data_IF_790362097506
#
_entry.id   IF_790362097506
#
_cell.length_a   1.000
_cell.length_b   1.000
_cell.length_c   1.000
_cell.angle_alpha   90.00
_cell.angle_beta   90.00
_cell.angle_gamma   90.00
#
_symmetry.space_group_name_H-M   'P 1'
#
loop_
_entity.id
_entity.type
_entity.pdbx_description
1 polymer ?
#
# COMPACT_ATOMS: atom_id res chain seq x y z
N UNK A 1 5.13 14.85 -5.22
CA UNK A 1 4.03 13.68 -5.08
C UNK A 1 3.19 13.13 -3.90
N UNK A 2 4.23 12.62 -3.14
CA UNK A 2 4.31 11.80 -1.81
C UNK A 2 3.89 12.59 -0.75
N UNK A 3 4.27 13.66 -0.35
CA UNK A 3 3.82 14.82 0.64
C UNK A 3 2.52 15.70 0.46
N UNK A 4 2.42 15.28 -0.78
CA UNK A 4 0.57 15.86 -0.83
C UNK A 4 -0.09 14.60 -1.26
N UNK A 5 0.34 13.43 -1.75
CA UNK A 5 -0.82 12.56 -1.19
C UNK A 5 -0.73 12.48 0.01
N UNK A 6 0.13 12.17 1.11
CA UNK A 6 0.11 12.32 2.44
C UNK A 6 -0.99 13.63 3.02
N UNK A 7 -1.09 14.39 2.40
CA UNK A 7 -1.40 15.60 3.03
C UNK A 7 -2.75 15.32 2.76
N UNK A 8 -3.59 15.11 1.23
CA UNK A 8 -4.66 14.57 0.58
C UNK A 8 -5.27 13.45 1.66
N UNK A 9 -4.72 12.10 1.84
CA UNK A 9 -5.10 11.19 2.94
C UNK A 9 -5.66 12.09 4.40
N UNK A 10 -4.70 12.77 4.67
CA UNK A 10 -5.47 13.30 5.81
C UNK A 10 -6.25 14.40 6.11
N UNK A 11 -6.71 14.88 4.92
CA UNK A 11 -8.07 15.53 4.48
C UNK A 11 -9.23 14.65 4.41
N UNK A 12 -9.10 13.21 4.70
CA UNK A 12 -10.17 12.27 3.94
C UNK A 12 -10.58 12.52 2.21
N UNK A 13 -9.11 13.10 1.53
CA UNK A 13 -9.55 13.13 0.32
C UNK A 13 -8.39 12.08 -0.35
N UNK A 14 -9.14 10.89 -0.60
CA UNK A 14 -8.57 9.75 -1.04
C UNK A 14 -8.56 9.39 -2.49
N UNK A 15 -9.45 10.20 -3.17
CA UNK A 15 -9.01 10.30 -4.56
C UNK A 15 -8.29 10.81 -5.32
N UNK A 16 -8.18 11.91 -4.87
CA UNK A 16 -6.73 12.98 -4.79
C UNK A 16 -5.32 12.23 -4.65
N UNK A 17 -5.65 11.32 -3.33
CA UNK A 17 -4.08 10.70 -2.81
C UNK A 17 -3.96 9.79 -4.04
N UNK A 18 -4.96 8.60 -4.16
CA UNK A 18 -4.75 7.68 -5.01
C UNK A 18 -4.20 7.95 -6.20
N UNK A 19 -4.89 9.18 -6.96
CA UNK A 19 -3.96 9.45 -8.02
C UNK A 19 -2.97 9.81 -8.50
N UNK A 20 -2.04 10.78 -7.14
CA UNK A 20 -0.73 11.07 -6.93
C UNK A 20 -0.05 9.81 -6.25
N UNK A 21 -0.81 8.70 -6.14
CA UNK A 21 0.53 7.83 -5.48
C UNK A 21 0.53 6.54 -6.74
N UNK A 22 -0.38 6.43 -7.48
CA UNK A 22 -0.64 5.56 -9.18
C UNK A 22 0.43 6.43 -9.79
N UNK A 23 0.66 7.37 -9.88
CA UNK A 23 1.45 8.02 -10.66
C UNK A 23 3.37 7.91 -9.95
N UNK A 24 2.70 8.07 -8.82
CA UNK A 24 4.30 8.22 -8.03
C UNK A 24 5.00 6.56 -7.87
N UNK A 25 3.58 5.61 -7.69
CA UNK A 25 4.55 3.92 -8.11
C UNK A 25 4.54 4.27 -9.05
N UNK A 26 4.00 4.63 -10.45
CA UNK A 26 4.69 4.01 -11.37
C UNK A 26 5.66 5.11 -11.93
N UNK A 27 5.90 6.07 -11.89
CA UNK A 27 7.75 6.82 -12.35
C UNK A 27 8.68 6.18 -11.25
N UNK A 28 7.98 5.66 -9.81
CA UNK A 28 9.39 5.20 -9.04
C UNK A 28 9.77 3.65 -9.81
N UNK A 29 8.76 2.94 -10.22
CA UNK A 29 8.98 1.62 -10.49
C UNK A 29 9.82 1.46 -12.21
N UNK A 30 9.08 2.29 -13.45
CA UNK A 30 10.47 2.92 -14.27
C UNK A 30 11.86 3.41 -14.12
N UNK A 31 11.77 4.58 -13.01
CA UNK A 31 13.36 4.95 -12.88
C UNK A 31 14.14 4.36 -11.95
N UNK A 32 13.45 3.40 -10.55
CA UNK A 32 14.15 3.08 -9.39
C UNK A 32 14.01 1.26 -9.58
N UNK A 33 13.40 0.60 -9.89
CA UNK A 33 13.01 -0.64 -10.02
C UNK A 33 11.94 -0.90 -9.14
N UNK A 34 11.34 -2.00 -9.04
CA UNK A 34 10.56 -2.83 -7.68
C UNK A 34 10.75 -3.22 -6.47
N UNK A 35 12.84 -3.42 -6.48
CA UNK A 35 12.99 -3.46 -5.25
C UNK A 35 13.37 -2.39 -4.29
N UNK A 36 13.38 -0.99 -5.12
CA UNK A 36 13.90 0.21 -4.30
C UNK A 36 12.88 0.43 -3.10
N UNK A 37 13.53 1.39 -1.91
CA UNK A 37 12.72 1.72 -0.52
C UNK A 37 11.77 2.53 -1.25
N UNK A 38 11.87 3.36 -1.79
CA UNK A 38 10.60 4.43 -2.23
C UNK A 38 9.44 3.94 -3.22
N UNK A 39 9.85 2.26 -4.12
CA UNK A 39 8.68 1.87 -4.97
C UNK A 39 8.18 0.98 -3.63
N UNK A 40 8.64 0.45 -3.19
CA UNK A 40 7.85 -0.52 -2.10
C UNK A 40 7.32 0.65 -1.02
N UNK A 41 7.30 1.82 -0.71
CA UNK A 41 6.69 2.68 0.56
C UNK A 41 5.37 3.21 -0.22
N UNK A 42 5.45 3.26 -2.13
CA UNK A 42 4.79 4.19 -2.64
C UNK A 42 3.62 2.77 -2.67
N UNK A 43 3.83 1.82 -3.00
CA UNK A 43 2.86 0.48 -3.06
C UNK A 43 2.07 0.52 -1.32
N UNK A 44 2.85 0.93 -0.41
CA UNK A 44 2.17 0.78 0.95
C UNK A 44 1.16 2.04 0.98
N UNK A 45 1.76 3.13 0.53
CA UNK A 45 0.73 4.25 0.54
C UNK A 45 -0.68 3.97 -0.20
N UNK A 46 -0.25 3.75 -1.14
CA UNK A 46 -1.47 3.44 -2.02
C UNK A 46 -2.41 2.34 -1.21
N UNK A 47 -1.71 1.08 -0.79
CA UNK A 47 -2.76 0.44 0.01
C UNK A 47 -3.65 0.61 1.06
N UNK A 48 -2.63 2.03 1.87
CA UNK A 48 -3.49 2.53 2.77
C UNK A 48 -4.65 3.19 2.42
N UNK A 49 -4.54 3.67 1.17
CA UNK A 49 -4.99 4.88 0.15
C UNK A 49 -6.21 3.89 0.06
N UNK A 50 -6.36 2.92 -0.03
CA UNK A 50 -7.39 1.93 -1.15
C UNK A 50 -8.17 0.84 -0.06
N UNK A 51 -7.46 0.81 1.16
CA UNK A 51 -8.15 0.77 2.42
C UNK A 51 -8.91 1.62 3.14
N UNK A 52 -8.18 3.07 3.24
CA UNK A 52 -9.48 4.30 3.65
C UNK A 52 -10.29 4.41 2.89
N UNK A 53 -10.73 4.01 1.84
CA UNK A 53 -11.70 4.35 0.58
C UNK A 53 -12.57 2.26 0.27
N UNK A 54 -12.58 1.65 1.39
CA UNK A 54 -12.82 0.14 1.20
C UNK A 54 -12.61 -0.88 0.48
N UNK A 55 -11.70 -0.59 -0.18
CA UNK A 55 -11.16 -1.24 -1.82
C UNK A 55 -10.26 -2.07 -1.02
N UNK A 56 -11.09 -3.29 -0.16
CA UNK A 56 -9.51 -4.04 0.29
C UNK A 56 -8.94 -5.14 -0.54
N UNK A 57 -10.17 -5.41 -1.69
CA UNK A 57 -9.05 -6.63 -2.47
C UNK A 57 -7.43 -6.23 -2.78
N UNK A 58 -7.85 -4.50 -3.64
CA UNK A 58 -6.78 -3.64 -4.28
C UNK A 58 -5.67 -3.28 -3.13
N UNK A 59 -6.14 -3.17 -2.28
CA UNK A 59 -5.03 -3.33 -0.45
C UNK A 59 -4.53 -4.34 -0.43
N UNK A 60 -5.16 -5.25 -0.39
CA UNK A 60 -4.70 -6.73 -0.12
C UNK A 60 -3.04 -6.89 -1.32
N UNK A 61 -4.22 -6.96 -2.76
CA UNK A 61 -2.92 -7.12 -3.61
C UNK A 61 -1.74 -6.49 -3.46
N UNK A 62 -1.61 -5.38 -3.00
CA UNK A 62 -0.90 -4.20 -3.36
C UNK A 62 0.33 -4.73 -1.76
N UNK A 63 -0.22 -4.80 -0.46
CA UNK A 63 0.36 -5.06 0.27
C UNK A 63 0.86 -6.41 0.66
N UNK A 64 0.53 -7.33 -0.22
CA UNK A 64 0.83 -8.89 -0.72
C UNK A 64 2.26 -8.60 -1.56
N UNK A 65 2.29 -7.53 -2.85
CA UNK A 65 3.71 -7.37 -3.09
C UNK A 65 4.63 -6.32 -2.41
N UNK A 66 4.18 -5.81 -1.46
CA UNK A 66 5.35 -5.04 -0.57
C UNK A 66 5.60 -6.03 -0.01
N UNK A 67 5.00 -6.70 0.58
CA UNK A 67 5.19 -7.77 1.33
C UNK A 67 6.48 -8.69 0.98
N UNK A 68 6.36 -9.65 0.06
CA UNK A 68 7.04 -10.59 -0.80
C UNK A 68 8.39 -10.08 -1.01
N UNK A 69 8.66 -8.32 -1.36
CA UNK A 69 9.40 -7.77 -1.88
C UNK A 69 10.44 -7.79 -0.42
N UNK A 70 9.89 -7.16 0.47
CA UNK A 70 10.44 -6.58 1.84
C UNK A 70 11.29 -7.94 2.38
N UNK A 71 10.57 -9.23 2.41
CA UNK A 71 10.94 -10.75 2.82
C UNK A 71 12.49 -10.63 2.37
N UNK A 72 12.46 -10.79 0.47
CA UNK A 72 13.47 -10.90 0.07
C UNK A 72 14.92 -9.81 0.06
N UNK A 73 14.12 -8.54 -0.13
CA UNK A 73 15.59 -7.34 0.33
C UNK A 73 16.09 -7.65 1.57
N UNK A 74 14.93 -7.56 2.67
CA UNK A 74 15.11 -7.49 4.43
C UNK A 74 15.64 -8.30 5.16
N UNK A 75 14.19 -9.64 4.70
CA UNK A 75 14.58 -10.57 5.68
C UNK A 75 13.15 -10.51 6.67
N UNK A 76 12.74 -11.85 7.00
CA UNK A 76 11.47 -11.44 7.97
C UNK A 76 11.33 -10.60 9.08
N UNK A 77 12.30 -10.80 9.97
CA UNK A 77 12.76 -9.83 11.22
C UNK A 77 12.86 -8.55 10.48
N UNK A 78 13.02 -8.07 9.71
CA UNK A 78 13.14 -6.24 9.61
C UNK A 78 11.98 -5.66 10.41
N UNK A 79 11.87 -4.70 10.72
CA UNK A 79 10.54 -4.07 11.26
C UNK A 79 9.26 -3.77 9.91
N UNK A 80 10.04 -3.32 8.77
CA UNK A 80 9.18 -2.61 7.24
C UNK A 80 8.42 -3.90 6.91
N UNK A 81 9.14 -4.93 7.23
CA UNK A 81 8.62 -6.68 6.37
C UNK A 81 7.59 -7.02 7.94
N UNK A 82 7.91 -6.89 9.40
CA UNK A 82 6.86 -7.02 9.76
C UNK A 82 5.65 -6.01 9.86
N UNK A 83 6.01 -4.63 9.74
CA UNK A 83 4.89 -3.58 9.68
C UNK A 83 3.86 -4.01 8.20
N UNK A 84 4.15 -4.61 7.62
CA UNK A 84 3.58 -4.93 6.15
C UNK A 84 2.84 -6.67 6.38
N UNK A 85 3.12 -7.17 6.98
CA UNK A 85 2.30 -8.48 7.95
C UNK A 85 0.98 -8.00 8.57
N UNK A 86 1.01 -6.77 9.30
CA UNK A 86 0.43 -5.80 10.45
C UNK A 86 -0.58 -5.50 9.35
N UNK A 87 -0.41 -4.56 8.66
CA UNK A 87 -0.88 -3.98 7.30
C UNK A 87 -2.02 -4.99 6.09
N UNK A 88 -1.19 -5.89 6.27
CA UNK A 88 -2.01 -7.40 5.36
C UNK A 88 -2.72 -8.02 6.40
N UNK A 89 -2.47 -8.49 7.88
CA UNK A 89 -3.57 -9.23 8.25
C UNK A 89 -5.08 -7.96 8.64
N UNK A 90 -4.48 -7.16 8.95
CA UNK A 90 -5.85 -5.75 9.04
C UNK A 90 -6.11 -5.73 8.09
N UNK A 91 -5.80 -5.80 6.53
CA UNK A 91 -6.60 -5.90 5.38
C UNK A 91 -7.51 -6.96 5.06
N UNK A 92 -6.85 -8.34 5.23
CA UNK A 92 -7.49 -9.92 5.56
C UNK A 92 -8.60 -9.37 6.56
N UNK A 93 -8.71 -8.93 7.84
CA UNK A 93 -10.03 -8.64 8.44
C UNK A 93 -10.84 -7.98 8.19
N UNK A 94 -10.74 -6.96 7.41
CA UNK A 94 -11.51 -6.00 6.76
C UNK A 94 -12.39 -6.79 5.66
N UNK A 95 -11.51 -7.40 5.12
CA UNK A 95 -12.13 -8.10 4.11
C UNK A 95 -13.55 -9.25 4.37
N UNK A 96 -12.81 -9.98 5.22
CA UNK A 96 -13.42 -10.88 6.25
C UNK A 96 -15.02 -10.33 6.64
N UNK A 97 -14.98 -9.31 7.53
CA UNK A 97 -15.76 -8.47 8.02
C UNK A 97 -17.16 -7.35 6.74
N UNK A 98 -16.79 -7.66 5.53
CA UNK A 98 -17.75 -7.67 4.73
C UNK A 98 -18.83 -9.08 4.36
N UNK A 99 -20.70 -8.03 4.20
CA UNK A 99 -21.15 -8.92 4.12
C UNK A 99 -20.92 -9.06 2.67
N UNK A 100 -21.54 -10.53 2.74
CA UNK A 100 -21.54 -11.03 1.13
C UNK A 100 -22.53 -10.43 0.44
N UNK A 101 -21.64 -9.74 -0.97
CA UNK A 101 -22.87 -9.20 -2.03
C UNK A 101 -23.86 -9.80 -2.59
N UNK A 102 -25.05 -9.38 -2.22
CA UNK A 102 -26.24 -9.63 -2.17
C UNK A 102 -26.28 -9.91 -3.96
#
# INVERSE_FOLDING_TARGET
MALLAVTYHAQGRYDEAERLEDEALALRREVLGEKHPDTIWSMASLAATYHAQGRYDKALQLHQTALEIRRHVLGENHPDTMQSVAYLASTQDALQQLPPLA
#
